data_IF_894056486006
#
_entry.id   IF_894056486006
#
_cell.length_a   1.000
_cell.length_b   1.000
_cell.length_c   1.000
_cell.angle_alpha   90.00
_cell.angle_beta   90.00
_cell.angle_gamma   90.00
#
_symmetry.space_group_name_H-M   'P 1'
#
loop_
_entity.id
_entity.type
_entity.pdbx_description
1 polymer ?
#
# COMPACT_ATOMS: atom_id res chain seq x y z
N UNK A 1 15.17 13.68 -19.24
CA UNK A 1 14.18 13.33 -17.85
C UNK A 1 14.57 12.21 -17.40
N UNK A 2 15.33 12.30 -16.20
CA UNK A 2 16.31 11.48 -15.77
C UNK A 2 15.75 11.16 -14.01
N UNK A 3 14.60 11.62 -13.43
CA UNK A 3 14.30 10.41 -12.42
C UNK A 3 13.85 9.57 -11.97
N UNK A 4 13.82 8.41 -11.77
CA UNK A 4 13.70 7.26 -11.20
C UNK A 4 11.67 7.34 -11.54
N UNK A 5 11.10 6.33 -11.98
CA UNK A 5 10.06 6.07 -11.57
C UNK A 5 9.44 6.00 -10.28
N UNK A 6 8.45 6.22 -10.38
CA UNK A 6 8.16 5.38 -9.31
C UNK A 6 7.77 4.14 -9.14
N UNK A 7 7.47 3.09 -7.85
CA UNK A 7 7.81 1.74 -7.56
C UNK A 7 5.95 1.99 -6.98
N UNK A 8 5.71 0.69 -7.72
CA UNK A 8 4.39 -0.14 -7.17
C UNK A 8 4.49 -1.15 -6.67
N UNK A 9 3.77 -1.38 -5.32
CA UNK A 9 3.82 -2.61 -5.00
C UNK A 9 2.05 -3.18 -4.80
N UNK A 10 1.69 -4.17 -4.76
CA UNK A 10 0.14 -4.96 -3.72
C UNK A 10 0.49 -5.09 -2.47
N UNK A 11 0.65 -4.79 -1.03
CA UNK A 11 0.65 -5.04 0.43
C UNK A 11 -0.15 -5.60 0.33
N UNK A 12 -1.51 -5.77 0.01
CA UNK A 12 -2.93 -6.55 0.40
C UNK A 12 -3.35 -6.90 -0.10
N UNK A 13 -4.36 -8.23 -0.47
CA UNK A 13 -5.34 -8.85 -1.05
C UNK A 13 -5.89 -9.52 0.00
N UNK A 14 -7.10 -8.86 0.24
CA UNK A 14 -8.20 -9.07 1.31
C UNK A 14 -9.50 -9.36 0.65
N UNK A 15 -10.47 -10.22 1.45
CA UNK A 15 -11.48 -10.77 0.90
C UNK A 15 -11.79 -11.86 0.02
N UNK A 16 -13.24 -12.75 0.08
CA UNK A 16 -13.04 -13.74 -0.71
C UNK A 16 -12.75 -13.33 -2.37
N UNK A 17 -12.90 -14.78 -2.69
CA UNK A 17 -12.23 -14.13 -4.72
C UNK A 17 -12.97 -13.32 -5.29
N UNK A 18 -14.41 -13.48 -5.30
CA UNK A 18 -15.51 -12.44 -5.97
C UNK A 18 -16.16 -11.39 -5.14
N UNK A 19 -15.31 -11.16 -4.10
CA UNK A 19 -15.23 -9.81 -3.31
C UNK A 19 -13.89 -9.31 -3.07
N UNK A 20 -13.04 -9.34 -3.65
CA UNK A 20 -11.43 -8.97 -3.30
C UNK A 20 -11.51 -7.58 -3.25
N UNK A 21 -10.59 -6.89 -2.14
CA UNK A 21 -9.93 -5.88 -2.06
C UNK A 21 -8.57 -5.59 -2.23
N UNK A 22 -7.67 -4.63 -2.94
CA UNK A 22 -6.45 -5.00 -3.18
C UNK A 22 -6.10 -3.37 -2.37
N UNK A 23 -4.76 -3.84 -2.05
CA UNK A 23 -4.21 -2.19 -1.29
C UNK A 23 -2.97 -2.45 -2.10
N UNK A 24 -2.48 -1.06 -2.53
CA UNK A 24 -1.05 -0.76 -3.80
C UNK A 24 -0.83 0.42 -2.92
N UNK A 25 0.70 -0.08 -2.43
CA UNK A 25 1.80 1.15 -2.32
C UNK A 25 2.13 1.48 -3.83
N UNK A 26 1.98 3.21 -3.21
CA UNK A 26 2.89 3.87 -4.45
C UNK A 26 4.39 4.85 -3.92
N UNK A 27 5.52 4.20 -3.96
CA UNK A 27 6.48 5.05 -3.64
C UNK A 27 7.45 6.09 -4.58
N UNK A 28 7.91 7.02 -3.92
CA UNK A 28 8.57 7.84 -4.97
C UNK A 28 9.87 8.66 -3.96
N UNK A 29 10.60 8.03 -4.25
CA UNK A 29 11.93 7.68 -2.68
C UNK A 29 12.71 8.75 -2.78
N UNK A 30 12.59 9.58 -4.30
CA UNK A 30 13.59 10.70 -4.06
C UNK A 30 12.79 12.19 -3.60
N UNK A 31 11.44 11.70 -3.31
CA UNK A 31 10.59 12.85 -2.61
C UNK A 31 10.68 12.23 -0.98
N UNK A 32 10.99 11.36 -0.95
CA UNK A 32 10.52 10.68 0.43
C UNK A 32 9.12 10.43 0.42
N UNK A 33 8.40 10.06 -0.43
CA UNK A 33 6.70 9.69 -0.69
C UNK A 33 6.52 8.67 -0.34
N UNK A 34 5.34 8.36 0.06
CA UNK A 34 4.79 6.69 0.05
C UNK A 34 3.20 6.77 0.33
N UNK A 35 2.70 6.60 -0.84
CA UNK A 35 0.80 6.55 -0.84
C UNK A 35 -0.03 5.55 -0.60
N UNK A 36 -0.85 4.71 0.10
CA UNK A 36 -1.51 3.69 -0.07
C UNK A 36 -2.87 4.23 -1.02
N UNK A 37 -3.25 2.98 -1.80
CA UNK A 37 -4.83 3.05 -2.49
C UNK A 37 -4.94 1.82 -2.57
N UNK A 38 -6.38 1.68 -2.01
CA UNK A 38 -7.27 0.71 -1.93
C UNK A 38 -8.38 0.73 -3.52
N UNK A 39 -8.86 -0.34 -3.44
CA UNK A 39 -9.83 -1.05 -4.53
C UNK A 39 -10.56 -2.52 -4.93
N UNK A 40 -11.07 -2.32 -5.61
CA UNK A 40 -11.87 -3.57 -6.30
C UNK A 40 -10.61 -4.37 -7.26
N UNK A 41 -10.06 -3.35 -7.79
CA UNK A 41 -8.84 -4.09 -8.20
C UNK A 41 -7.79 -3.58 -8.52
N UNK A 42 -6.39 -4.10 -8.83
CA UNK A 42 -5.13 -3.97 -8.52
C UNK A 42 -4.68 -2.40 -9.27
N UNK A 43 -5.65 -2.07 -10.78
CA UNK A 43 -5.33 -0.99 -11.63
C UNK A 43 -5.78 0.12 -10.53
N UNK A 44 -7.27 -0.02 -10.19
CA UNK A 44 -8.08 0.49 -9.33
C UNK A 44 -7.16 1.46 -8.01
N UNK A 45 -6.46 0.04 -7.42
CA UNK A 45 -6.29 0.76 -6.04
C UNK A 45 -4.98 1.17 -6.05
N UNK A 46 -3.81 0.44 -7.35
CA UNK A 46 -2.92 1.71 -8.15
C UNK A 46 -3.30 3.69 -8.64
N UNK A 47 -4.53 3.22 -9.24
CA UNK A 47 -5.05 4.50 -9.30
C UNK A 47 -5.27 5.53 -8.28
N UNK A 48 -5.90 4.74 -7.42
CA UNK A 48 -5.92 5.70 -5.96
C UNK A 48 -4.82 6.15 -5.28
N UNK A 49 -3.67 5.16 -5.26
CA UNK A 49 -2.54 6.10 -4.78
C UNK A 49 -1.63 6.83 -5.49
N UNK A 50 -1.40 6.41 -6.74
CA UNK A 50 -0.77 7.64 -7.65
C UNK A 50 -1.50 8.99 -7.62
N UNK A 51 -2.80 8.84 -7.29
CA UNK A 51 -3.43 10.03 -7.33
C UNK A 51 -3.35 10.90 -5.76
N UNK A 52 -2.92 10.18 -4.83
CA UNK A 52 -2.67 10.88 -3.71
C UNK A 52 -1.30 11.01 -3.45
N UNK A 53 -0.46 10.84 -4.50
CA UNK A 53 0.90 10.41 -3.94
C UNK A 53 1.56 11.50 -4.91
N UNK A 54 0.49 12.14 -5.86
CA UNK A 54 0.71 13.29 -7.22
C UNK A 54 0.25 14.72 -6.06
N UNK A 55 -0.86 14.45 -5.18
CA UNK A 55 -1.07 15.45 -4.14
C UNK A 55 -0.14 15.71 -3.46
N UNK A 56 0.28 14.50 -2.84
CA UNK A 56 1.03 14.81 -1.78
C UNK A 56 3.18 15.78 -2.37
N UNK A 57 3.15 15.44 -3.83
CA UNK A 57 4.19 15.74 -4.38
C UNK A 57 4.25 16.91 -4.65
N UNK A 58 2.54 17.40 -4.92
CA UNK A 58 2.51 18.71 -5.53
C UNK A 58 2.81 19.47 -4.11
N UNK A 59 2.12 19.65 -2.94
CA UNK A 59 1.80 20.38 -1.88
C UNK A 59 3.68 20.16 -1.00
N UNK A 60 4.01 19.62 -1.30
CA UNK A 60 5.84 19.14 -1.23
C UNK A 60 6.73 20.00 -1.98
N UNK A 61 5.76 20.20 -3.33
CA UNK A 61 6.86 21.21 -4.07
C UNK A 61 6.77 22.47 -3.33
N UNK A 62 5.47 22.96 -3.36
CA UNK A 62 4.68 24.30 -2.81
C UNK A 62 4.90 25.18 -1.38
N UNK A 63 5.40 24.05 -0.22
CA UNK A 63 5.57 24.32 0.89
C UNK A 63 6.99 24.03 1.57
N UNK A 64 8.19 24.67 1.18
CA UNK A 64 9.02 24.36 1.96
C UNK A 64 9.30 25.32 3.63
N UNK A 65 9.59 25.15 4.61
CA UNK A 65 10.87 23.97 4.36
C UNK A 65 11.12 23.10 6.04
N UNK A 66 12.20 22.42 5.60
CA UNK A 66 13.45 21.69 7.03
C UNK A 66 12.96 20.79 7.79
N UNK A 67 13.86 19.42 6.96
CA UNK A 67 14.51 18.55 8.11
C UNK A 67 13.72 18.19 9.40
N UNK A 68 13.09 17.01 9.48
CA UNK A 68 13.28 16.34 10.99
C UNK A 68 13.18 14.95 10.28
N UNK A 69 14.36 14.52 10.73
CA UNK A 69 14.69 13.05 10.43
C UNK A 69 13.87 12.39 11.37
N UNK A 70 13.14 11.53 11.36
CA UNK A 70 12.93 10.73 12.70
C UNK A 70 12.54 9.27 11.57
N UNK A 71 13.40 8.29 11.20
CA UNK A 71 12.95 6.96 11.58
C UNK A 71 12.53 6.37 12.33
N UNK A 72 11.21 5.91 12.70
CA UNK A 72 10.16 5.25 13.33
C UNK A 72 9.93 4.18 12.50
N UNK A 73 10.70 2.92 12.79
CA UNK A 73 9.99 1.82 13.33
C UNK A 73 9.46 0.55 12.05
N UNK A 74 10.44 0.05 12.34
CA UNK A 74 9.30 -1.27 11.71
C UNK A 74 8.33 -1.64 12.71
N UNK A 75 7.18 -1.64 12.35
CA UNK A 75 5.89 -2.56 13.12
C UNK A 75 6.07 -4.04 12.20
N UNK A 76 6.38 -4.84 13.25
CA UNK A 76 6.01 -6.20 12.24
C UNK A 76 4.58 -6.27 12.40
N UNK A 77 3.68 -5.85 11.26
CA UNK A 77 2.78 -6.56 11.17
C UNK A 77 2.89 -8.57 11.49
N UNK A 78 2.41 -8.49 12.71
CA UNK A 78 1.92 -9.90 12.72
C UNK A 78 1.08 -10.39 11.98
N UNK A 79 0.89 -11.20 11.20
CA UNK A 79 -0.20 -12.13 10.73
C UNK A 79 -1.38 -12.64 11.53
N UNK A 80 -2.40 -12.06 11.60
CA UNK A 80 -3.28 -12.57 12.37
C UNK A 80 -3.22 -14.30 12.46
N UNK A 81 -3.63 -14.65 13.94
CA UNK A 81 -3.60 -16.26 13.80
C UNK A 81 -4.77 -16.91 12.97
N UNK A 82 -4.29 -17.57 11.48
CA UNK A 82 -5.10 -18.20 11.41
C UNK A 82 -5.88 -18.75 12.17
N UNK A 83 -7.17 -19.15 12.58
CA UNK A 83 -8.19 -20.08 13.17
C UNK A 83 -8.01 -21.17 12.21
N UNK A 84 -7.38 -22.18 13.05
CA UNK A 84 -7.55 -23.98 11.94
C UNK A 84 -9.12 -23.98 12.15
N UNK A 85 -9.79 -24.22 10.98
CA UNK A 85 -10.94 -24.77 10.96
C UNK A 85 -10.48 -26.16 10.74
N UNK A 86 -10.47 -26.88 11.55
CA UNK A 86 -10.75 -28.49 11.29
C UNK A 86 -11.76 -28.91 10.66
N UNK A 87 -11.42 -29.36 9.61
CA UNK A 87 -12.71 -30.07 8.49
C UNK A 87 -12.36 -31.76 9.39
N UNK A 88 -13.00 -32.27 10.23
CA UNK A 88 -13.63 -34.05 10.24
C UNK A 88 -14.32 -34.20 8.79
N UNK A 89 -13.42 -35.00 8.37
CA UNK A 89 -14.43 -35.64 7.29
C UNK A 89 -14.70 -37.37 7.74
N UNK A 90 -16.13 -37.08 8.23
CA UNK A 90 -16.92 -37.68 7.99
C UNK A 90 -17.17 -38.64 6.83
N UNK A 91 -16.47 -39.94 6.97
CA UNK A 91 -17.04 -40.76 5.99
C UNK A 91 -18.41 -41.67 6.06
N UNK A 92 -19.78 -41.47 5.67
CA UNK A 92 -20.73 -41.92 5.18
C UNK A 92 -21.38 -41.99 4.09
#
# INVERSE_FOLDING_TARGET
NGLPLPVYAVVATRGAAHNQVFEVECSIPKLSLTQLGSGASRRAAEQVAATEALASAQLALSSAPSKRRKTRSKDKAEPPPQAKLSFETSHQ
#
